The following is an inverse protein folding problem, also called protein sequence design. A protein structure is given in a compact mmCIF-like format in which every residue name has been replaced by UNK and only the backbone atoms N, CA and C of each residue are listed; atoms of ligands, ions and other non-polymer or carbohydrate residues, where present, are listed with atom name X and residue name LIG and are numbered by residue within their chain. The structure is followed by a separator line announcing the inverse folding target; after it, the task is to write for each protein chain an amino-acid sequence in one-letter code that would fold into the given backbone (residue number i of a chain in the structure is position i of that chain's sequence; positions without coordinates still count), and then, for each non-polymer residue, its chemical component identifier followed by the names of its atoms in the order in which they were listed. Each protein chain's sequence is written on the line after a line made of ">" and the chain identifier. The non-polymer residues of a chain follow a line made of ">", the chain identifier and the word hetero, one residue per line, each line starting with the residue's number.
data_IF_041349787092
#
_entry.id   IF_041349787092
#
_cell.length_a   1.000
_cell.length_b   1.000
_cell.length_c   1.000
_cell.angle_alpha   90.00
_cell.angle_beta   90.00
_cell.angle_gamma   90.00
#
_symmetry.space_group_name_H-M   'P 1'
#
loop_
_entity.id
_entity.type
_entity.pdbx_description
1 polymer ?
#
# COMPACT_ATOMS: atom_id res chain seq x y z
N UNK A 1 -3.46 -44.73 4.21
CA UNK A 1 -3.18 -43.47 3.82
C UNK A 1 -1.55 -44.05 3.28
N UNK A 2 -1.45 -43.28 1.99
CA UNK A 2 0.10 -43.10 1.08
C UNK A 2 1.41 -43.12 1.95
N UNK A 3 2.08 -43.64 2.59
CA UNK A 3 3.48 -43.01 3.42
C UNK A 3 4.83 -43.17 2.48
N UNK A 4 5.63 -42.88 2.64
CA UNK A 4 7.01 -42.18 1.76
C UNK A 4 6.94 -41.80 0.45
N UNK A 5 7.94 -42.17 -0.29
CA UNK A 5 8.23 -41.44 -1.77
C UNK A 5 6.64 -41.72 -2.70
N UNK A 6 6.59 -43.14 -2.43
CA UNK A 6 4.93 -43.00 -3.27
C UNK A 6 3.63 -42.24 -3.45
N UNK A 7 3.66 -41.55 -1.98
CA UNK A 7 2.77 -40.62 -1.43
C UNK A 7 2.88 -39.17 -2.34
N UNK A 8 4.10 -38.64 -2.96
CA UNK A 8 4.56 -37.72 -3.35
C UNK A 8 3.18 -37.18 -4.71
N UNK A 9 2.48 -35.96 -4.20
CA UNK A 9 1.61 -35.69 -5.21
C UNK A 9 2.39 -35.00 -6.97
N UNK A 10 1.59 -35.85 -8.05
CA UNK A 10 2.45 -35.14 -9.04
C UNK A 10 1.88 -33.93 -9.75
N UNK A 11 3.30 -33.66 -10.16
CA UNK A 11 2.99 -31.75 -10.82
C UNK A 11 1.83 -31.78 -10.88
N UNK A 12 1.55 -30.80 -10.66
CA UNK A 12 -0.04 -30.20 -11.21
C UNK A 12 -1.17 -30.83 -10.56
N UNK A 13 -0.80 -31.59 -9.92
CA UNK A 13 -2.37 -32.12 -8.72
C UNK A 13 -2.49 -30.98 -7.54
N UNK A 14 -3.68 -31.40 -7.24
CA UNK A 14 -4.22 -31.04 -5.69
C UNK A 14 -3.02 -31.32 -4.68
N UNK A 15 -2.26 -29.98 -4.21
CA UNK A 15 -0.81 -30.61 -3.18
C UNK A 15 0.18 -30.52 -3.57
N UNK A 16 0.25 -30.81 -5.14
CA UNK A 16 1.59 -30.56 -5.85
C UNK A 16 2.29 -29.03 -5.33
N UNK A 17 4.01 -28.72 -4.84
CA UNK A 17 4.25 -27.83 -5.40
C UNK A 17 4.63 -27.08 -6.58
N UNK A 18 4.06 -26.02 -7.00
CA UNK A 18 3.91 -24.92 -8.30
C UNK A 18 5.50 -25.65 -8.77
N UNK A 19 6.22 -25.25 -10.02
CA UNK A 19 6.94 -26.05 -11.00
C UNK A 19 7.55 -24.54 -10.34
N UNK A 20 9.20 -25.04 -9.87
CA UNK A 20 10.11 -23.71 -9.72
C UNK A 20 10.80 -23.92 -10.76
N UNK A 21 10.76 -22.91 -10.91
CA UNK A 21 11.70 -21.87 -12.23
C UNK A 21 13.16 -21.29 -12.33
N UNK A 22 13.59 -21.82 -10.95
CA UNK A 22 14.86 -20.64 -10.58
C UNK A 22 14.54 -19.24 -10.30
N UNK A 23 13.46 -18.94 -9.83
CA UNK A 23 13.02 -17.45 -9.43
C UNK A 23 13.98 -17.04 -7.84
N UNK A 24 14.95 -16.34 -7.85
CA UNK A 24 15.02 -16.09 -6.54
C UNK A 24 14.29 -15.61 -5.35
N UNK A 25 13.10 -14.85 -5.52
CA UNK A 25 11.88 -14.97 -4.75
C UNK A 25 11.34 -16.23 -4.12
N UNK A 26 11.52 -17.04 -5.27
CA UNK A 26 10.20 -17.98 -5.05
C UNK A 26 11.36 -19.75 -4.05
N UNK A 27 12.26 -19.11 -4.72
CA UNK A 27 13.71 -20.43 -4.18
C UNK A 27 12.94 -21.08 -2.31
N UNK A 28 13.15 -19.89 -1.57
CA UNK A 28 12.85 -19.92 0.13
C UNK A 28 11.65 -20.76 0.05
N UNK A 29 10.79 -20.10 -0.27
CA UNK A 29 9.43 -20.88 -0.23
C UNK A 29 8.55 -22.04 -0.54
N UNK A 30 9.36 -22.18 -2.19
CA UNK A 30 9.65 -23.85 -2.54
C UNK A 30 10.43 -24.65 -1.84
N UNK A 31 11.44 -24.60 -0.96
CA UNK A 31 12.25 -25.48 -0.21
C UNK A 31 11.55 -25.51 1.10
N UNK A 32 10.96 -24.80 1.60
CA UNK A 32 10.09 -24.79 2.79
C UNK A 32 8.53 -25.67 2.50
N UNK A 33 8.18 -25.48 1.61
CA UNK A 33 7.12 -26.32 0.89
C UNK A 33 7.32 -27.42 0.57
N UNK A 34 8.29 -27.80 0.06
CA UNK A 34 8.45 -29.41 0.20
C UNK A 34 9.63 -29.66 1.34
N UNK A 35 9.93 -29.25 2.47
CA UNK A 35 10.63 -29.26 3.59
C UNK A 35 9.27 -30.08 4.31
N UNK A 36 8.24 -29.11 4.27
CA UNK A 36 7.01 -29.71 4.72
C UNK A 36 5.81 -30.84 4.26
N UNK A 37 6.06 -31.22 2.87
CA UNK A 37 5.71 -32.39 2.43
C UNK A 37 6.32 -33.55 3.05
N UNK A 38 7.69 -33.43 2.75
CA UNK A 38 8.58 -34.57 3.47
C UNK A 38 8.35 -35.08 4.67
N UNK A 39 7.94 -33.94 5.55
CA UNK A 39 7.27 -33.82 6.82
C UNK A 39 6.53 -34.82 7.14
N UNK A 40 5.21 -34.49 6.13
CA UNK A 40 4.34 -35.17 6.19
C UNK A 40 3.86 -36.47 5.43
N UNK A 41 4.92 -37.17 4.64
CA UNK A 41 5.12 -37.96 4.14
C UNK A 41 5.93 -38.89 4.82
N UNK A 42 6.94 -38.54 5.96
CA UNK A 42 7.80 -39.27 6.91
C UNK A 42 8.99 -39.29 5.92
N UNK A 43 9.04 -38.46 4.77
CA UNK A 43 10.61 -38.81 4.45
C UNK A 43 11.73 -38.17 4.82
N UNK A 44 12.75 -39.07 5.54
CA UNK A 44 13.50 -38.76 6.26
C UNK A 44 15.07 -38.64 5.86
N UNK A 45 14.77 -39.72 5.31
CA UNK A 45 16.26 -40.38 3.75
C UNK A 45 16.79 -38.56 3.41
N UNK A 46 17.96 -38.40 3.32
CA UNK A 46 18.74 -37.14 2.95
C UNK A 46 18.60 -37.98 0.91
N UNK A 47 19.05 -38.71 0.68
CA UNK A 47 19.11 -39.12 -0.38
C UNK A 47 17.78 -39.59 -1.62
N UNK A 48 16.46 -39.46 -0.44
CA UNK A 48 15.20 -39.37 -1.24
C UNK A 48 14.80 -37.79 -1.04
N UNK A 49 14.96 -37.24 -0.13
CA UNK A 49 14.98 -35.92 -0.36
C UNK A 49 15.32 -34.99 -1.65
N UNK A 50 16.78 -35.21 -1.68
CA UNK A 50 17.54 -34.90 -2.74
C UNK A 50 17.38 -34.94 -4.63
N UNK A 51 16.79 -36.54 -4.33
CA UNK A 51 16.57 -36.63 -5.90
C UNK A 51 14.92 -36.44 -5.83
N UNK A 52 13.84 -36.63 -5.24
CA UNK A 52 12.60 -36.56 -5.24
C UNK A 52 12.16 -34.68 -5.41
N UNK A 53 12.88 -33.58 -4.53
CA UNK A 53 13.05 -32.32 -4.58
C UNK A 53 13.28 -32.21 -6.58
N UNK A 54 13.94 -32.86 -7.36
CA UNK A 54 14.06 -32.33 -8.69
C UNK A 54 12.55 -32.89 -9.45
N UNK A 55 11.83 -33.42 -9.09
CA UNK A 55 10.49 -33.76 -9.49
C UNK A 55 9.66 -32.36 -9.35
N UNK A 56 9.68 -31.29 -8.77
CA UNK A 56 9.41 -30.47 -8.79
C UNK A 56 10.11 -28.85 -9.65
N UNK A 57 11.04 -29.40 -9.73
CA UNK A 57 12.10 -28.43 -10.60
C UNK A 57 11.96 -28.62 -12.20
N UNK A 58 12.09 -27.43 -12.58
CA UNK A 58 12.34 -27.32 -14.36
C UNK A 58 13.66 -27.39 -14.78
N UNK A 59 13.83 -27.95 -15.85
CA UNK A 59 14.51 -29.02 -16.38
C UNK A 59 16.11 -28.25 -16.34
N UNK A 60 15.80 -26.90 -16.57
CA UNK A 60 17.47 -26.52 -16.37
C UNK A 60 17.86 -25.93 -14.68
N UNK A 61 17.14 -25.73 -14.14
CA UNK A 61 17.15 -25.55 -12.40
C UNK A 61 17.69 -27.20 -12.17
N UNK A 62 17.00 -28.73 -12.58
CA UNK A 62 17.49 -30.23 -12.20
C UNK A 62 18.90 -29.90 -12.35
N UNK A 63 19.09 -29.68 -13.87
CA UNK A 63 20.38 -29.92 -14.32
C UNK A 63 21.53 -29.08 -13.59
N UNK A 64 21.59 -28.18 -13.03
CA UNK A 64 21.84 -27.15 -11.98
C UNK A 64 22.15 -27.66 -10.58
N UNK A 65 20.66 -28.75 -10.26
CA UNK A 65 20.92 -28.92 -9.09
C UNK A 65 21.80 -30.42 -8.97
N UNK A 66 21.81 -30.69 -9.82
CA UNK A 66 22.66 -32.24 -10.30
C UNK A 66 24.01 -31.96 -9.93
N UNK A 67 24.58 -31.11 -10.92
CA UNK A 67 25.91 -30.49 -10.77
C UNK A 67 26.63 -30.11 -9.27
N UNK A 68 25.28 -30.19 -8.32
CA UNK A 68 25.94 -29.75 -6.85
C UNK A 68 27.05 -30.64 -5.66
N UNK A 69 27.45 -30.65 -5.36
CA UNK A 69 28.32 -31.44 -4.54
C UNK A 69 27.31 -32.26 -3.25
N UNK A 70 26.73 -31.34 -3.03
CA UNK A 70 25.55 -31.83 -2.19
C UNK A 70 24.64 -32.91 -2.92
N UNK A 71 24.64 -33.01 -4.31
CA UNK A 71 23.44 -34.08 -4.94
C UNK A 71 24.75 -35.33 -4.89
N UNK A 72 25.89 -35.12 -4.72
CA UNK A 72 26.41 -36.54 -4.86
C UNK A 72 26.88 -37.20 -3.92
N UNK A 73 27.16 -36.48 -2.56
CA UNK A 73 27.40 -36.68 -1.35
C UNK A 73 25.76 -36.23 -0.87
N UNK A 74 24.81 -37.32 -0.83
CA UNK A 74 23.55 -36.78 -0.17
C UNK A 74 23.37 -36.06 0.71
N UNK A 75 23.32 -35.25 1.12
CA UNK A 75 23.09 -34.00 2.08
C UNK A 75 21.91 -32.73 2.19
N UNK A 76 20.63 -32.95 2.80
CA UNK A 76 19.51 -31.98 2.49
C UNK A 76 20.39 -30.64 3.00
N UNK A 77 20.77 -30.79 3.79
CA UNK A 77 20.75 -29.34 4.41
C UNK A 77 22.38 -28.75 3.68
N UNK A 78 22.95 -29.07 3.41
CA UNK A 78 23.94 -28.49 2.48
C UNK A 78 23.76 -28.66 1.46
N UNK A 79 22.81 -29.14 0.86
CA UNK A 79 22.12 -28.87 -0.81
C UNK A 79 21.43 -27.35 -0.99
N UNK A 80 20.49 -27.54 0.27
CA UNK A 80 19.53 -26.12 0.62
C UNK A 80 20.20 -25.19 1.02
N UNK A 81 21.40 -25.37 1.66
CA UNK A 81 22.18 -23.86 1.59
C UNK A 81 22.61 -23.24 0.39
N UNK A 82 23.41 -24.78 -0.19
CA UNK A 82 23.83 -24.11 -1.44
C UNK A 82 23.21 -23.76 -2.68
N UNK A 83 21.80 -24.44 -2.86
CA UNK A 83 20.92 -23.26 -3.63
C UNK A 83 20.42 -22.16 -3.14
N UNK A 84 20.22 -22.27 -1.79
CA UNK A 84 19.61 -20.72 -1.27
C UNK A 84 20.75 -20.08 -1.91
N UNK A 85 21.97 -20.09 -1.64
CA UNK A 85 23.30 -19.30 -2.02
C UNK A 85 23.42 -19.03 -3.43
N UNK A 86 23.49 -19.82 -4.49
CA UNK A 86 23.11 -19.82 -5.46
C UNK A 86 22.44 -19.31 -6.66
N UNK A 87 21.17 -19.28 -6.13
CA UNK A 87 19.80 -18.61 -6.02
C UNK A 87 19.60 -17.12 -5.75
N UNK A 88 20.57 -17.01 -5.23
CA UNK A 88 20.77 -15.38 -3.92
C UNK A 88 19.38 -15.30 -3.65
N UNK A 89 18.94 -16.11 -2.63
CA UNK A 89 17.56 -15.88 -1.92
C UNK A 89 17.70 -14.23 -0.89
N UNK A 90 18.86 -13.86 -0.86
CA UNK A 90 18.73 -12.95 0.33
C UNK A 90 18.58 -11.97 -0.37
N UNK A 91 18.63 -11.83 -1.88
CA UNK A 91 17.86 -10.97 -2.41
C UNK A 91 16.52 -10.22 -2.59
N UNK A 92 16.07 -11.40 -2.42
CA UNK A 92 14.56 -11.34 -1.94
C UNK A 92 14.48 -10.19 -0.62
N UNK A 93 15.53 -10.22 0.29
CA UNK A 93 15.58 -9.39 1.47
C UNK A 93 15.97 -8.36 1.30
N UNK A 94 16.00 -7.76 -0.08
CA UNK A 94 16.30 -6.33 -0.60
C UNK A 94 15.19 -5.73 -1.28
N UNK A 95 14.40 -6.72 -1.16
CA UNK A 95 13.15 -6.11 -1.99
C UNK A 95 12.48 -4.40 -1.90
N UNK A 96 12.17 -3.85 -0.44
CA UNK A 96 12.46 -2.45 -0.30
C UNK A 96 13.61 -1.65 0.13
N UNK A 97 13.17 -0.53 -0.19
CA UNK A 97 14.38 0.68 0.21
C UNK A 97 13.52 1.58 1.31
N UNK A 98 14.24 2.49 1.81
CA UNK A 98 13.92 3.18 2.41
C UNK A 98 13.56 4.79 1.51
N UNK A 99 14.03 4.79 -0.24
CA UNK A 99 13.89 5.58 -1.22
C UNK A 99 12.52 5.47 -1.37
N UNK A 100 11.38 3.57 -1.22
CA UNK A 100 10.74 2.97 -2.03
C UNK A 100 9.96 4.03 -0.65
N UNK A 101 9.82 3.71 0.12
CA UNK A 101 8.79 4.17 1.69
C UNK A 101 8.40 6.08 1.19
N UNK A 102 10.00 6.77 1.14
CA UNK A 102 9.71 8.13 0.84
C UNK A 102 9.14 8.57 -0.65
N UNK A 103 8.92 7.33 -1.58
CA UNK A 103 8.48 8.08 -2.46
C UNK A 103 6.58 7.43 -2.43
N UNK A 104 6.43 6.37 -1.93
CA UNK A 104 5.24 6.06 -1.54
C UNK A 104 4.48 7.22 -0.86
N UNK A 105 5.08 7.67 0.31
CA UNK A 105 4.71 8.38 1.68
C UNK A 105 4.64 10.10 0.85
N UNK A 106 5.44 10.20 -0.78
CA UNK A 106 5.45 11.50 -1.06
C UNK A 106 4.09 11.11 -2.01
N UNK A 107 3.95 9.95 -2.64
CA UNK A 107 2.67 10.05 -3.68
C UNK A 107 1.14 10.14 -3.06
N UNK A 108 1.38 9.53 -1.60
CA UNK A 108 -0.07 9.60 -1.10
C UNK A 108 -0.10 10.51 -0.58
N UNK A 109 0.58 11.54 -0.13
CA UNK A 109 0.71 12.85 0.62
C UNK A 109 0.23 13.73 -0.40
N UNK A 110 0.93 13.73 -1.98
CA UNK A 110 0.05 14.56 -3.11
C UNK A 110 -1.34 14.53 -3.31
N UNK A 111 -1.81 13.11 -2.83
CA UNK A 111 -3.48 12.92 -3.16
C UNK A 111 -4.46 14.32 -2.52
N UNK A 112 -5.36 14.21 -2.94
CA UNK A 112 -5.90 16.15 -2.36
C UNK A 112 -6.94 15.41 -0.90
N UNK A 113 -7.23 14.52 -0.73
CA UNK A 113 -7.98 13.72 0.55
C UNK A 113 -8.24 12.50 0.25
N UNK A 114 -8.28 11.80 1.70
CA UNK A 114 -9.22 10.28 1.75
C UNK A 114 -10.21 10.43 2.04
N UNK A 115 -11.39 10.04 1.59
CA UNK A 115 -12.86 10.24 1.63
C UNK A 115 -13.08 8.78 1.87
N UNK A 116 -13.05 8.22 1.66
CA UNK A 116 -13.68 6.79 1.61
C UNK A 116 -12.73 5.60 2.48
N UNK A 117 -13.59 5.09 3.38
CA UNK A 117 -12.54 4.11 4.34
C UNK A 117 -11.99 3.00 3.57
N UNK A 118 -12.51 2.63 2.00
CA UNK A 118 -11.59 1.77 1.41
C UNK A 118 -10.36 2.19 1.02
N UNK A 119 -10.15 3.36 0.34
CA UNK A 119 -8.95 3.95 -0.23
C UNK A 119 -7.98 4.16 1.22
N UNK A 120 -8.68 4.62 2.68
CA UNK A 120 -8.03 4.31 3.60
C UNK A 120 -7.16 3.38 4.06
N UNK A 121 -8.12 2.01 4.07
CA UNK A 121 -7.08 0.63 3.95
C UNK A 121 -6.43 0.43 2.80
N UNK A 122 -6.45 0.97 1.68
CA UNK A 122 -5.71 0.68 0.50
C UNK A 122 -4.26 1.31 0.75
N UNK A 123 -4.21 2.62 1.28
CA UNK A 123 -3.16 3.31 1.61
C UNK A 123 -2.51 2.26 2.99
N UNK A 124 -2.89 2.11 4.01
CA UNK A 124 -2.31 1.25 4.94
C UNK A 124 -2.22 -0.07 4.36
N UNK A 125 -2.82 -0.59 3.99
CA UNK A 125 -2.03 -2.00 3.66
C UNK A 125 -0.50 -1.74 2.54
N UNK A 126 -0.52 -1.13 1.92
CA UNK A 126 0.36 -0.49 1.02
C UNK A 126 1.25 0.15 1.42
N UNK A 127 1.37 1.00 2.75
CA UNK A 127 2.10 1.84 3.24
C UNK A 127 3.06 0.43 4.34
N UNK A 128 2.12 -0.48 4.84
CA UNK A 128 2.57 -1.65 6.17
C UNK A 128 3.47 -2.17 5.49
N UNK A 129 3.31 -2.85 4.15
CA UNK A 129 3.72 -3.93 3.28
C UNK A 129 5.34 -3.14 3.07
N UNK A 130 5.73 -2.12 2.67
CA UNK A 130 6.87 -1.30 2.73
C UNK A 130 7.40 -1.07 3.87
N UNK A 131 6.58 -0.12 4.85
CA UNK A 131 7.25 -0.09 5.97
C UNK A 131 7.47 -1.30 6.97
N UNK A 132 6.71 -2.52 6.96
CA UNK A 132 6.69 -3.03 7.96
C UNK A 132 7.64 -4.35 7.59
N UNK A 133 7.99 -4.32 6.39
CA UNK A 133 9.01 -5.26 5.66
C UNK A 133 10.71 -4.52 6.46
N UNK A 134 10.84 -2.92 6.07
CA UNK A 134 11.94 -2.17 6.57
C UNK A 134 12.03 -2.28 8.14
N UNK A 135 11.24 -2.44 8.86
CA UNK A 135 11.00 -2.25 10.20
C UNK A 135 11.90 -3.81 10.98
N UNK A 136 11.06 -4.90 10.20
CA UNK A 136 11.92 -6.00 9.81
C UNK A 136 12.99 -6.44 9.86
N UNK A 137 13.53 -5.73 8.69
CA UNK A 137 14.44 -5.84 8.38
C UNK A 137 15.55 -4.89 9.31
N UNK A 138 15.58 -3.85 10.52
CA UNK A 138 15.75 -3.04 11.28
C UNK A 138 16.43 -1.80 10.53
N UNK A 139 16.26 -1.69 9.26
CA UNK A 139 16.23 -0.44 7.96
C UNK A 139 15.56 0.71 8.74
N UNK A 140 14.46 0.71 9.49
CA UNK A 140 13.83 1.60 10.06
C UNK A 140 13.80 1.47 11.64
N UNK A 141 13.60 2.34 12.25
CA UNK A 141 12.58 2.12 13.74
C UNK A 141 10.84 2.22 13.79
N UNK A 142 10.43 1.50 14.82
CA UNK A 142 8.80 1.70 15.10
C UNK A 142 9.12 3.53 15.33
N UNK A 143 9.30 4.27 15.57
CA UNK A 143 9.15 5.58 15.63
C UNK A 143 9.31 6.41 14.49
N UNK A 144 10.04 6.21 13.25
CA UNK A 144 10.24 6.44 12.41
C UNK A 144 8.97 5.91 11.36
N UNK A 145 8.72 4.41 11.36
CA UNK A 145 7.76 4.06 10.57
C UNK A 145 6.18 4.80 10.62
N UNK A 146 6.36 5.33 12.28
CA UNK A 146 4.88 5.82 13.10
C UNK A 146 4.98 7.46 12.29
N UNK A 147 6.13 8.20 12.04
CA UNK A 147 6.61 9.26 11.34
C UNK A 147 6.08 9.47 10.04
N UNK A 148 7.01 8.65 9.15
CA UNK A 148 6.53 8.64 7.82
C UNK A 148 5.16 8.19 7.51
N UNK A 149 4.17 7.04 8.25
CA UNK A 149 3.08 6.87 8.18
C UNK A 149 2.14 8.15 8.33
N UNK A 150 2.56 9.10 9.13
CA UNK A 150 1.91 10.28 9.37
C UNK A 150 1.93 11.35 8.11
N UNK A 151 3.40 11.36 7.87
CA UNK A 151 3.49 12.30 6.66
C UNK A 151 3.45 11.83 5.69
N UNK A 152 2.98 10.10 5.62
CA UNK A 152 2.18 10.00 4.30
C UNK A 152 0.45 10.41 4.21
N UNK A 153 0.08 10.67 4.82
CA UNK A 153 -1.51 11.29 5.11
C UNK A 153 -1.38 12.25 4.96
N UNK A 154 -2.67 12.70 3.44
CA UNK A 154 -3.19 13.72 2.91
C UNK A 154 -2.92 14.92 4.01
N UNK A 155 -2.77 16.31 3.63
CA UNK A 155 -2.95 17.43 4.52
C UNK A 155 -4.31 17.73 5.14
N UNK A 156 -5.30 17.65 4.42
CA UNK A 156 -6.64 17.86 4.60
C UNK A 156 -7.15 16.64 5.54
N UNK A 157 -7.17 15.45 5.24
CA UNK A 157 -7.47 14.47 5.94
C UNK A 157 -6.82 14.65 7.55
N UNK A 158 -5.41 15.00 7.57
CA UNK A 158 -4.67 15.58 8.08
C UNK A 158 -5.17 16.78 9.43
N UNK A 159 -5.95 17.50 9.22
CA UNK A 159 -6.66 18.69 9.56
C UNK A 159 -7.60 17.99 10.20
N UNK A 160 -8.32 16.99 9.74
CA UNK A 160 -9.70 16.54 10.70
C UNK A 160 -9.31 15.69 11.63
N UNK A 161 -8.00 14.76 11.49
CA UNK A 161 -7.30 13.35 12.07
C UNK A 161 -6.46 14.00 13.44
N UNK A 162 -6.03 15.08 13.68
CA UNK A 162 -5.12 15.83 14.67
C UNK A 162 -6.00 16.53 16.08
N UNK A 163 -7.07 16.66 15.37
CA UNK A 163 -8.00 16.61 16.62
C UNK A 163 -8.83 16.34 16.96
N UNK A 164 -9.34 15.10 16.41
CA UNK A 164 -9.57 13.58 16.89
C UNK A 164 -8.80 12.67 17.64
N UNK A 165 -7.39 12.35 17.62
CA UNK A 165 -6.29 12.00 17.74
C UNK A 165 -5.59 13.16 19.93
N UNK A 166 -5.93 14.19 19.69
CA UNK A 166 -5.54 15.09 20.40
C UNK A 166 -6.95 14.94 21.66
N UNK A 167 -8.02 14.98 21.05
CA UNK A 167 -9.25 14.46 21.92
C UNK A 167 -9.15 13.56 22.76
N UNK A 168 -8.20 12.21 22.29
CA UNK A 168 -8.02 10.65 22.22
C UNK A 168 -6.98 10.90 23.54
N UNK A 169 -6.08 11.24 23.10
CA UNK A 169 -4.74 11.89 24.07
C UNK A 169 -4.72 13.34 24.59
N UNK A 170 -5.10 13.97 25.42
CA UNK A 170 -5.04 15.24 25.62
C UNK A 170 -3.73 15.74 26.11
N UNK A 171 -2.32 14.45 26.69
CA UNK A 171 -1.18 14.86 27.49
C UNK A 171 -0.52 14.24 26.14
N UNK A 172 -0.24 14.02 25.03
CA UNK A 172 0.11 13.93 24.05
C UNK A 172 1.26 14.76 23.59
N UNK A 173 2.68 14.45 23.51
CA UNK A 173 3.70 15.43 23.32
C UNK A 173 3.50 15.66 21.47
N UNK A 174 4.25 16.85 21.37
CA UNK A 174 3.62 16.85 20.08
C UNK A 174 5.29 16.65 18.94
N UNK A 175 6.49 16.43 19.86
CA UNK A 175 7.46 16.33 19.48
C UNK A 175 7.65 14.79 18.91
N UNK A 176 6.58 13.77 19.59
CA UNK A 176 6.92 12.45 19.65
C UNK A 176 5.51 12.48 18.18
N UNK A 177 5.68 11.65 17.33
CA UNK A 177 4.67 11.13 16.41
C UNK A 177 3.76 10.36 17.08
N UNK A 178 2.23 10.37 16.65
CA UNK A 178 1.59 9.57 16.86
C UNK A 178 1.48 7.80 16.67
N UNK A 179 1.25 7.07 17.22
CA UNK A 179 1.35 5.69 17.27
C UNK A 179 -0.08 5.42 15.93
N UNK A 180 0.66 4.56 15.17
CA UNK A 180 0.24 3.73 13.85
C UNK A 180 -1.31 3.58 14.09
N UNK A 181 -1.31 3.00 15.25
CA UNK A 181 -2.47 2.22 15.40
C UNK A 181 -3.85 3.08 15.90
N UNK A 182 -2.88 4.02 16.63
CA UNK A 182 -3.98 4.82 16.87
C UNK A 182 -4.27 6.14 16.06
N UNK A 183 -3.81 6.49 15.31
CA UNK A 183 -4.37 7.00 13.75
C UNK A 183 -5.36 6.23 13.03
N UNK A 184 -4.80 4.70 12.82
CA UNK A 184 -5.62 3.56 12.15
C UNK A 184 -7.08 3.86 12.88
N UNK A 185 -6.92 3.60 13.87
CA UNK A 185 -8.18 3.76 14.61
C UNK A 185 -9.27 4.58 14.77
N UNK A 186 -8.51 5.61 14.66
CA UNK A 186 -9.33 7.13 14.53
C UNK A 186 -9.54 7.72 13.05
N UNK A 187 -8.75 7.46 11.94
CA UNK A 187 -9.27 7.57 10.64
C UNK A 187 -10.67 6.84 10.33
N UNK A 188 -10.67 5.18 10.79
CA UNK A 188 -11.51 4.12 10.57
C UNK A 188 -12.87 5.04 11.45
N UNK A 189 -12.53 5.38 12.93
CA UNK A 189 -13.99 6.38 13.22
C UNK A 189 -14.59 7.55 12.09
N UNK A 190 -13.67 8.53 11.98
CA UNK A 190 -14.07 9.61 11.27
C UNK A 190 -15.00 9.30 9.92
N UNK A 191 -14.41 8.54 8.82
CA UNK A 191 -14.52 8.13 7.90
C UNK A 191 -15.86 6.59 8.16
N UNK A 192 -16.43 6.49 8.98
CA UNK A 192 -16.94 5.70 9.46
C UNK A 192 -18.62 6.69 9.85
N UNK A 193 -18.19 7.77 10.78
CA UNK A 193 -18.91 8.76 11.07
C UNK A 193 -19.75 9.07 10.03
N UNK A 194 -18.76 9.51 8.91
CA UNK A 194 -19.53 10.20 7.51
C UNK A 194 -20.37 9.27 6.98
N UNK A 195 -20.38 8.47 7.37
CA UNK A 195 -21.59 7.51 6.32
C UNK A 195 -22.40 6.88 7.80
N UNK A 196 -23.29 7.69 8.23
CA UNK A 196 -24.42 7.46 9.01
C UNK A 196 -24.96 8.98 8.72
N UNK A 197 -23.88 10.04 8.72
CA UNK A 197 -24.12 11.78 8.03
C UNK A 197 -25.09 11.90 6.79
N UNK A 198 -24.24 11.22 6.22
CA UNK A 198 -24.37 11.60 4.88
C UNK A 198 -25.79 10.35 4.03
N UNK A 199 -26.50 9.54 4.78
CA UNK A 199 -27.45 8.64 4.72
C UNK A 199 -29.12 9.96 5.34
N UNK A 200 -28.71 10.62 6.01
CA UNK A 200 -29.70 11.31 6.67
C UNK A 200 -30.16 12.39 5.85
N UNK A 201 -29.68 13.29 5.25
CA UNK A 201 -29.95 14.18 4.02
C UNK A 201 -31.13 13.78 3.15
N UNK A 202 -32.45 14.20 3.05
CA UNK A 202 -33.45 13.79 1.83
C UNK A 202 -32.67 15.01 0.90
N UNK A 203 -32.34 14.58 -0.19
CA UNK A 203 -32.13 15.85 -1.40
C UNK A 203 -33.31 16.39 -1.33
N UNK A 204 -32.94 17.90 -0.42
CA UNK A 204 -34.24 19.14 -0.74
C UNK A 204 -34.80 19.05 -2.33
N UNK A 205 -35.05 18.50 -3.07
CA UNK A 205 -35.47 18.62 -4.22
C UNK A 205 -36.23 20.28 -4.03
N UNK A 206 -35.78 21.60 -4.56
CA UNK A 206 -36.52 22.41 -4.77
C UNK A 206 -37.96 22.46 -5.81
N UNK A 207 -38.99 22.18 -4.95
CA UNK A 207 -39.98 22.60 -5.65
C UNK A 207 -40.37 24.24 -5.20
N UNK A 208 -39.21 25.32 -6.05
CA UNK A 208 -40.10 26.38 -6.20
C UNK A 208 -41.90 26.75 -6.96
N UNK A 209 -42.63 26.24 -5.87
CA UNK A 209 -43.82 26.88 -6.31
C UNK A 209 -44.06 28.55 -5.41
N UNK A 210 -43.88 28.77 -6.75
CA UNK A 210 -44.62 30.33 -6.81
C UNK A 210 -46.32 30.41 -6.75
N UNK A 211 -46.70 31.11 -5.26
CA UNK A 211 -47.83 31.41 -5.07
C UNK A 211 -48.28 32.70 -4.15
N UNK A 212 -48.43 33.54 -5.40
CA UNK A 212 -48.44 35.07 -4.30
C UNK A 212 -49.69 35.47 -3.68
N UNK A 213 -50.03 35.95 -2.49
CA UNK A 213 -50.50 37.08 -1.98
C UNK A 213 -50.90 37.83 -1.34
N UNK A 214 -51.16 39.37 -1.69
CA UNK A 214 -50.86 40.67 -1.09
C UNK A 214 -51.46 40.39 0.21
N UNK A 215 -50.67 41.75 1.15
CA UNK A 215 -51.48 42.35 2.18
C UNK A 215 -50.64 43.71 2.34
N UNK A 216 -51.14 44.69 1.92
CA UNK A 216 -50.99 46.18 2.42
C UNK A 216 -50.08 46.37 4.00
N UNK A 217 -49.53 47.53 4.14
CA UNK A 217 -49.83 48.90 4.56
C UNK A 217 -48.26 49.79 4.76
N UNK A 218 -48.39 50.75 4.28
CA UNK A 218 -48.03 52.34 5.00
C UNK A 218 -46.61 52.40 5.21
N UNK A 219 -45.88 53.28 4.50
CA UNK A 219 -45.85 54.44 5.08
C UNK A 219 -44.87 54.65 5.79
N UNK A 220 -43.81 55.42 5.61
CA UNK A 220 -43.56 56.98 5.45
C UNK A 220 -42.61 57.55 5.12
N UNK A 221 -41.59 58.35 4.18
CA UNK A 221 -40.93 59.60 4.16
C UNK A 221 -39.26 59.22 4.06
N UNK A 222 -39.08 59.52 2.50
CA UNK A 222 -38.01 60.73 2.28
C UNK A 222 -36.92 60.88 2.13
N UNK A 223 -35.67 61.12 1.20
CA UNK A 223 -35.17 61.95 1.37
C UNK A 223 -33.28 61.82 1.70
N UNK A 224 -32.32 61.80 0.60
CA UNK A 224 -31.98 62.36 -0.59
C UNK A 224 -30.38 62.02 -0.53
N UNK A 225 -30.80 62.33 -2.34
CA UNK A 225 -29.75 62.25 -2.92
C UNK A 225 -27.85 62.23 -3.08
N UNK A 226 -26.92 61.46 -3.27
CA UNK A 226 -26.26 62.31 -4.67
C UNK A 226 -24.82 61.55 -5.22
N UNK A 227 -24.38 61.86 -6.46
CA UNK A 227 -23.50 61.97 -6.84
C UNK A 227 -22.17 60.90 -6.82
N UNK A 228 -22.22 59.83 -8.41
CA UNK A 228 -21.16 60.02 -8.77
C UNK A 228 -19.84 59.42 -8.62
N UNK A 229 -19.31 59.18 -10.08
CA UNK A 229 -17.94 58.93 -10.42
C UNK A 229 -16.49 57.77 -10.37
N UNK A 230 -16.47 57.16 -10.91
CA UNK A 230 -14.72 56.75 -11.57
C UNK A 230 -13.76 56.56 -10.98
N UNK A 231 -13.10 55.17 -10.96
CA UNK A 231 -11.86 55.61 -12.78
C UNK A 231 -11.47 53.86 -12.82
N UNK A 232 -11.35 53.21 -14.24
CA UNK A 232 -10.01 52.14 -14.21
C UNK A 232 -8.97 52.82 -14.42
N UNK A 233 -8.04 52.22 -13.60
CA UNK A 233 -6.79 52.11 -13.70
C UNK A 233 -6.23 50.84 -14.53
N UNK A 234 -6.55 51.03 -15.85
CA UNK A 234 -5.70 51.09 -16.94
C UNK A 234 -4.21 50.23 -16.52
N UNK A 235 -3.99 49.23 -17.44
CA UNK A 235 -2.34 49.19 -18.20
C UNK A 235 -1.20 48.75 -17.37
N UNK A 236 -0.92 47.77 -17.77
CA UNK A 236 -0.52 47.10 -19.46
C UNK A 236 0.29 45.80 -19.52
N UNK A 237 -0.18 45.27 -20.35
CA UNK A 237 0.35 44.37 -21.93
C UNK A 237 1.20 43.38 -21.27
N UNK A 238 1.06 41.99 -21.42
CA UNK A 238 1.34 41.80 -22.68
C UNK A 238 2.32 41.13 -24.06
N UNK A 239 2.31 40.41 -24.20
CA UNK A 239 3.19 39.76 -25.39
C UNK A 239 4.87 39.87 -25.40
N UNK A 240 5.74 38.90 -26.28
CA UNK A 240 5.47 38.10 -27.38
C UNK A 240 6.43 37.16 -27.58
N UNK A 241 6.09 36.37 -28.60
CA UNK A 241 6.81 35.57 -29.24
C UNK A 241 6.70 33.73 -28.81
N UNK A 242 5.97 33.00 -29.29
CA UNK A 242 6.17 32.35 -30.61
C UNK A 242 7.00 31.08 -30.59
N UNK A 243 6.06 29.82 -30.53
CA UNK A 243 5.80 29.22 -31.93
C UNK A 243 5.80 29.65 -32.96
N UNK A 244 7.03 29.03 -33.84
CA UNK A 244 7.70 28.67 -34.76
C UNK A 244 8.85 27.94 -35.12
N UNK A 245 8.13 26.50 -35.39
CA UNK A 245 9.08 25.31 -35.76
C UNK A 245 8.25 24.32 -36.24
N UNK A 246 6.74 24.42 -36.35
CA UNK A 246 6.76 23.28 -37.74
C UNK A 246 7.51 24.41 -38.94
N UNK A 247 8.31 23.78 -39.06
CA UNK A 247 9.09 23.70 -40.70
C UNK A 247 10.51 22.39 -40.56
N UNK A 248 10.03 21.13 -40.91
CA UNK A 248 11.12 20.27 -41.07
C UNK A 248 10.12 19.28 -41.54
N UNK A 249 9.58 18.66 -43.00
CA UNK A 249 10.28 18.47 -43.94
C UNK A 249 11.67 17.44 -44.14
#
# INVERSE_FOLDING_TARGET
>A
MVTGITGLPVLGMKGSPKKFKGSYAEVARFLQHYEWLCAQLNIVTAEDQVENVMQYCARSVRQFMESLSAYVTPDWNAFKRDVLTFYDADRDKRQYKVKDLEALVKESHRKPTIKNLGAWWEYSRNFLTVAGWLVNCGRISEVEQSLYFWKGVPRAFRQDLEPCLLAADPNHDMFIPFSMSSIRMKAKTILQCNRFHQDQLPSEDEDSSDDSDDADSDDDSSDSEDSSSAEETHRQKCKDKKKKQSMKK
#
